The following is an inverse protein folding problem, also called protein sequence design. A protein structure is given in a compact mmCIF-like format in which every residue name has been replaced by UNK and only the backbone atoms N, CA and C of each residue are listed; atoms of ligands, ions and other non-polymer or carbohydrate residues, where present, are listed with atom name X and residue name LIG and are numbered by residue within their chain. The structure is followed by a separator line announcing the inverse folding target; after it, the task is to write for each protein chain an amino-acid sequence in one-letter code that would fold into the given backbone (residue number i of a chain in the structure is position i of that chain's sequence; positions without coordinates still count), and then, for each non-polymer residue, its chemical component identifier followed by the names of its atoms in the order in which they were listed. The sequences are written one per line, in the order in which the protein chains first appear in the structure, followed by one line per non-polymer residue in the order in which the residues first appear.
data_IF_061563456682
#
_entry.id   IF_061563456682
#
_cell.length_a   1.000
_cell.length_b   1.000
_cell.length_c   1.000
_cell.angle_alpha   90.00
_cell.angle_beta   90.00
_cell.angle_gamma   90.00
#
_symmetry.space_group_name_H-M   'P 1'
#
loop_
_entity.id
_entity.type
_entity.pdbx_description
1 polymer ?
#
# COMPACT_ATOMS: atom_id res chain seq x y z
N UNK A 1 -21.96 -30.89 22.36
CA UNK A 1 -21.67 -30.08 21.45
C UNK A 1 -20.61 -28.68 21.35
N UNK A 2 -19.31 -28.82 21.97
CA UNK A 2 -18.32 -27.95 22.36
C UNK A 2 -17.73 -28.25 21.17
N UNK A 3 -17.82 -29.16 19.98
CA UNK A 3 -16.76 -28.18 18.93
C UNK A 3 -17.09 -27.65 17.62
N UNK A 4 -17.16 -26.43 18.28
CA UNK A 4 -17.60 -25.14 17.38
C UNK A 4 -15.86 -25.41 16.80
N UNK A 5 -16.35 -24.74 15.35
CA UNK A 5 -14.69 -24.77 14.62
C UNK A 5 -14.29 -23.22 15.26
N UNK A 6 -13.08 -22.69 15.62
CA UNK A 6 -12.75 -21.77 16.75
C UNK A 6 -11.23 -21.38 15.60
N UNK A 7 -11.29 -20.14 15.39
CA UNK A 7 -10.29 -19.00 15.23
C UNK A 7 -9.20 -18.87 16.27
N UNK A 8 -8.33 -19.47 16.32
CA UNK A 8 -7.04 -19.15 17.55
C UNK A 8 -6.01 -18.31 17.30
N UNK A 9 -5.66 -17.03 17.81
CA UNK A 9 -3.89 -16.72 17.59
C UNK A 9 -3.01 -16.77 18.08
N UNK A 10 -2.10 -17.45 18.10
CA UNK A 10 -0.92 -18.11 18.86
C UNK A 10 0.01 -16.67 18.80
N UNK A 11 0.18 -15.99 20.19
CA UNK A 11 1.25 -14.98 20.35
C UNK A 11 2.55 -14.73 20.10
N UNK A 12 3.03 -14.35 19.73
CA UNK A 12 4.67 -14.21 19.48
C UNK A 12 5.37 -14.44 20.78
N UNK A 13 6.30 -15.08 20.61
CA UNK A 13 7.45 -15.22 22.15
C UNK A 13 6.64 -15.05 23.59
N UNK A 14 6.71 -15.98 24.10
CA UNK A 14 6.76 -16.06 25.51
C UNK A 14 5.29 -15.47 26.24
N UNK A 15 4.28 -15.59 25.65
CA UNK A 15 2.67 -15.83 25.97
C UNK A 15 2.19 -17.71 25.85
N UNK A 16 1.61 -18.03 26.69
CA UNK A 16 1.51 -18.98 27.45
C UNK A 16 0.91 -20.00 26.69
N UNK A 17 -0.13 -19.33 25.97
CA UNK A 17 -1.62 -20.00 24.99
C UNK A 17 -2.31 -19.07 24.17
N UNK A 18 -2.49 -20.02 23.17
CA UNK A 18 -3.62 -19.48 21.79
C UNK A 18 -4.69 -18.62 22.35
N UNK A 19 -5.03 -17.92 22.15
CA UNK A 19 -6.40 -17.16 22.20
C UNK A 19 -7.44 -17.17 21.37
N UNK A 20 -8.31 -16.83 21.36
CA UNK A 20 -9.31 -16.62 20.39
C UNK A 20 -9.49 -15.37 20.17
N UNK A 21 -9.71 -15.25 18.39
CA UNK A 21 -9.40 -14.05 17.98
C UNK A 21 -10.61 -13.46 18.47
N UNK A 22 -12.22 -13.81 19.12
CA UNK A 22 -13.43 -13.16 19.25
C UNK A 22 -12.90 -12.56 20.67
N UNK A 23 -11.73 -12.60 21.52
CA UNK A 23 -11.63 -12.28 22.76
C UNK A 23 -11.11 -10.67 23.12
N UNK A 24 -10.62 -10.48 21.61
CA UNK A 24 -10.31 -9.24 21.10
C UNK A 24 -11.28 -8.11 20.70
N UNK A 25 -11.10 -6.59 20.96
CA UNK A 25 -12.03 -5.77 20.44
C UNK A 25 -11.74 -5.66 19.23
N UNK A 26 -10.45 -5.20 18.94
CA UNK A 26 -10.02 -5.36 17.72
C UNK A 26 -8.83 -5.81 17.26
N UNK A 27 -8.41 -6.72 15.93
CA UNK A 27 -7.21 -6.59 15.65
C UNK A 27 -7.00 -5.93 14.36
N UNK A 28 -5.78 -5.55 14.08
CA UNK A 28 -4.88 -4.92 13.60
C UNK A 28 -3.94 -5.57 12.77
N UNK A 29 -4.37 -5.74 11.78
CA UNK A 29 -3.31 -6.85 10.58
C UNK A 29 -2.38 -5.82 9.78
N UNK A 30 -1.14 -6.34 10.27
CA UNK A 30 0.15 -5.84 9.80
C UNK A 30 0.88 -6.68 9.42
N UNK A 31 0.62 -7.74 8.60
CA UNK A 31 1.34 -8.39 8.32
C UNK A 31 1.84 -7.88 6.78
N UNK A 32 3.03 -8.13 6.28
CA UNK A 32 3.89 -7.67 5.90
C UNK A 32 4.06 -8.92 4.33
N UNK A 33 3.85 -8.09 3.23
CA UNK A 33 3.61 -8.51 1.83
C UNK A 33 4.98 -9.72 1.88
N UNK A 34 5.19 -10.54 1.02
CA UNK A 34 3.91 -10.57 -0.19
C UNK A 34 2.90 -11.17 0.20
N UNK A 35 1.88 -11.36 -0.42
CA UNK A 35 0.64 -11.56 -0.85
C UNK A 35 0.54 -12.73 -1.17
N UNK A 36 0.83 -13.67 -0.59
CA UNK A 36 0.83 -15.14 -0.81
C UNK A 36 -0.47 -15.67 -0.47
N UNK A 37 -0.65 -17.27 -0.73
CA UNK A 37 -1.19 -18.24 -0.05
C UNK A 37 -1.68 -18.43 1.44
N UNK A 38 -0.65 -17.48 2.04
CA UNK A 38 -0.08 -17.67 3.44
C UNK A 38 -0.96 -16.34 3.86
N UNK A 39 -0.86 -14.84 3.47
CA UNK A 39 -1.08 -14.15 3.42
C UNK A 39 -2.94 -14.02 3.37
N UNK A 40 -3.18 -14.48 1.91
CA UNK A 40 -4.40 -14.79 2.21
C UNK A 40 -5.31 -15.93 2.71
N UNK A 41 -4.93 -16.73 3.33
CA UNK A 41 -5.44 -17.34 4.42
C UNK A 41 -5.62 -16.55 5.68
N UNK A 42 -4.45 -16.02 6.01
CA UNK A 42 -4.74 -15.10 6.94
C UNK A 42 -5.62 -14.24 7.17
N UNK A 43 -5.99 -13.60 6.11
CA UNK A 43 -7.14 -12.81 5.47
C UNK A 43 -8.63 -13.26 5.61
N UNK A 44 -8.39 -14.79 5.65
CA UNK A 44 -9.88 -15.57 5.28
C UNK A 44 -10.04 -16.07 7.23
N UNK A 45 -8.85 -16.57 7.73
CA UNK A 45 -9.06 -16.73 9.18
C UNK A 45 -9.82 -15.38 10.07
N UNK A 46 -9.17 -14.19 9.88
CA UNK A 46 -9.41 -13.36 10.37
C UNK A 46 -10.86 -12.73 10.50
N UNK A 47 -11.13 -13.07 9.11
CA UNK A 47 -13.21 -12.86 8.65
C UNK A 47 -14.22 -13.68 9.38
N UNK A 48 -13.44 -14.95 10.07
CA UNK A 48 -14.25 -15.62 10.86
C UNK A 48 -13.52 -15.32 11.86
N UNK A 49 -12.78 -14.75 12.63
CA UNK A 49 -12.54 -14.42 14.26
C UNK A 49 -13.43 -14.00 14.84
N UNK A 50 -14.59 -13.20 14.48
CA UNK A 50 -16.02 -12.95 15.22
C UNK A 50 -15.17 -11.19 16.11
N UNK A 51 -14.06 -10.90 15.37
CA UNK A 51 -14.02 -9.63 16.17
C UNK A 51 -13.78 -8.30 14.77
N UNK A 52 -13.35 -7.29 15.13
CA UNK A 52 -13.61 -5.93 14.38
C UNK A 52 -11.89 -6.24 13.74
N UNK A 53 -11.75 -6.50 12.38
CA UNK A 53 -10.09 -6.37 11.70
C UNK A 53 -10.06 -5.26 11.10
N UNK A 54 -9.03 -4.19 11.20
CA UNK A 54 -8.11 -3.25 10.07
C UNK A 54 -6.92 -3.76 9.65
N UNK A 55 -6.82 -3.09 7.95
CA UNK A 55 -8.22 -3.16 7.52
C UNK A 55 -8.55 -4.23 7.32
N UNK A 56 -10.10 -4.14 6.96
CA UNK A 56 -10.68 -5.43 6.31
C UNK A 56 -10.63 -6.29 5.97
N UNK A 57 -10.62 -7.70 6.26
CA UNK A 57 -9.65 -8.39 5.19
C UNK A 57 -10.16 -8.65 3.64
N UNK A 58 -11.45 -8.51 3.59
CA UNK A 58 -12.42 -8.43 2.15
C UNK A 58 -11.02 -7.63 1.46
N UNK A 59 -11.18 -6.10 1.87
CA UNK A 59 -10.63 -5.42 1.38
C UNK A 59 -9.22 -5.69 0.86
N UNK A 60 -8.35 -6.67 1.76
CA UNK A 60 -7.11 -7.00 1.76
C UNK A 60 -6.82 -7.86 0.82
N UNK A 61 -7.86 -8.24 0.56
CA UNK A 61 -8.28 -9.57 -0.63
C UNK A 61 -8.37 -8.95 -1.87
N UNK A 62 -9.73 -8.03 -1.97
CA UNK A 62 -10.04 -7.73 -3.29
C UNK A 62 -9.19 -6.51 -4.17
N UNK A 63 -8.16 -6.18 -3.30
CA UNK A 63 -7.27 -5.11 -3.81
C UNK A 63 -5.82 -5.12 -3.83
N UNK A 64 -5.51 -4.74 -5.20
CA UNK A 64 -3.74 -4.96 -4.82
C UNK A 64 -3.36 -3.78 -5.05
N UNK A 65 -2.42 -3.49 -3.97
CA UNK A 65 -2.03 -1.91 -3.97
C UNK A 65 -1.47 -1.08 -5.26
N UNK A 66 -1.88 -1.92 -6.42
CA UNK A 66 -0.71 -1.31 -7.67
C UNK A 66 -2.32 -0.84 -8.66
N UNK A 67 -3.25 -1.97 -8.38
CA UNK A 67 -4.79 -1.87 -8.75
C UNK A 67 -5.81 -0.67 -8.13
N UNK A 68 -5.64 -0.76 -7.07
CA UNK A 68 -6.60 0.15 -6.40
C UNK A 68 -6.91 1.61 -6.85
N UNK A 69 -5.00 1.92 -6.87
CA UNK A 69 -5.00 3.48 -7.54
C UNK A 69 -5.64 3.79 -8.76
N UNK A 70 -6.07 2.66 -9.86
CA UNK A 70 -6.89 2.77 -10.94
C UNK A 70 -8.16 3.67 -11.26
N UNK A 71 -9.17 3.93 -10.43
CA UNK A 71 -10.20 4.36 -10.10
C UNK A 71 -9.69 5.67 -9.95
N UNK A 72 -8.76 6.38 -9.56
CA UNK A 72 -8.17 7.43 -9.49
C UNK A 72 -7.27 7.82 -10.85
N UNK A 73 -7.64 7.41 -11.74
CA UNK A 73 -6.45 7.59 -12.52
C UNK A 73 -6.49 8.80 -13.44
N UNK A 74 -7.13 10.08 -13.38
CA UNK A 74 -7.05 11.47 -13.11
C UNK A 74 -5.90 11.92 -12.41
N UNK A 75 -5.28 11.34 -11.31
CA UNK A 75 -4.41 11.53 -10.23
C UNK A 75 -3.10 10.74 -10.85
N UNK A 76 -2.93 10.04 -11.55
CA UNK A 76 -1.90 9.40 -11.57
C UNK A 76 -0.84 9.63 -13.37
N UNK A 77 0.00 9.25 -13.09
CA UNK A 77 0.46 9.48 -14.05
C UNK A 77 -0.03 8.44 -15.75
N UNK A 78 0.81 9.11 -16.50
CA UNK A 78 0.24 8.04 -17.86
C UNK A 78 0.55 6.47 -16.99
N UNK A 79 -0.76 5.76 -17.05
CA UNK A 79 -0.01 3.96 -16.88
C UNK A 79 -1.21 3.28 -17.86
N UNK A 80 -0.92 1.97 -17.54
CA UNK A 80 -1.34 0.91 -18.11
C UNK A 80 -1.07 -0.29 -17.47
N UNK A 81 -2.13 -1.49 -17.32
CA UNK A 81 -1.68 -2.37 -16.65
C UNK A 81 -2.25 -2.96 -18.24
N UNK A 82 -1.12 -4.11 -18.51
CA UNK A 82 -0.96 -5.46 -19.90
C UNK A 82 -0.10 -6.22 -19.48
N UNK A 83 -0.49 -7.42 -20.44
CA UNK A 83 0.65 -8.68 -20.32
C UNK A 83 1.56 -8.73 -21.59
N UNK A 84 -0.01 -8.65 -22.89
CA UNK A 84 0.97 -8.30 -24.05
C UNK A 84 2.15 -7.50 -24.40
N UNK A 85 3.11 -7.67 -25.24
CA UNK A 85 4.37 -7.10 -25.30
C UNK A 85 4.18 -5.99 -26.47
N UNK A 86 3.49 -6.40 -27.58
CA UNK A 86 3.07 -5.19 -28.29
C UNK A 86 2.40 -4.04 -27.83
N UNK A 87 1.25 -4.22 -27.09
CA UNK A 87 0.48 -3.05 -26.34
C UNK A 87 1.68 -2.22 -25.48
N UNK A 88 2.58 -2.99 -24.78
CA UNK A 88 3.45 -2.31 -23.57
C UNK A 88 4.20 -1.58 -24.33
N UNK A 89 5.01 -2.31 -26.06
CA UNK A 89 6.12 -1.41 -26.65
C UNK A 89 5.17 -0.21 -27.32
N UNK A 90 4.06 -0.37 -27.70
CA UNK A 90 3.44 0.70 -27.90
C UNK A 90 3.13 2.31 -27.11
N UNK A 91 3.12 1.19 -25.68
CA UNK A 91 2.79 2.30 -24.79
C UNK A 91 3.97 3.24 -24.21
N UNK A 92 5.42 2.78 -24.45
CA UNK A 92 7.40 3.11 -24.26
C UNK A 92 6.95 3.86 -25.58
N UNK A 93 6.51 3.52 -26.77
CA UNK A 93 6.87 4.24 -27.62
C UNK A 93 6.63 5.62 -27.95
N UNK A 94 5.03 6.07 -27.09
CA UNK A 94 4.61 7.37 -26.65
C UNK A 94 4.89 7.69 -25.79
N UNK A 95 5.46 7.13 -24.45
CA UNK A 95 5.31 7.88 -22.95
C UNK A 95 6.76 8.05 -23.19
N UNK A 96 7.90 7.17 -23.98
CA UNK A 96 9.51 7.08 -23.47
C UNK A 96 9.61 6.50 -22.48
N UNK A 97 10.47 6.97 -21.77
CA UNK A 97 11.20 6.15 -20.22
C UNK A 97 9.91 5.98 -19.78
N UNK A 98 9.93 4.53 -18.58
CA UNK A 98 8.35 4.12 -18.12
C UNK A 98 9.54 3.27 -17.07
N UNK A 99 8.53 2.82 -15.92
CA UNK A 99 8.88 2.35 -14.96
C UNK A 99 7.78 1.17 -15.37
N UNK A 100 8.47 -0.59 -15.33
CA UNK A 100 7.51 -1.63 -15.01
C UNK A 100 7.46 -1.80 -13.67
N UNK A 101 6.31 -2.18 -13.04
CA UNK A 101 6.28 -2.86 -11.67
C UNK A 101 5.27 -3.97 -11.67
N UNK A 102 6.18 -5.33 -11.07
CA UNK A 102 5.02 -6.23 -10.90
C UNK A 102 3.96 -6.19 -9.97
N UNK A 103 2.93 -6.63 -10.66
CA UNK A 103 1.40 -6.68 -9.57
C UNK A 103 2.29 -7.28 -8.26
N UNK A 104 2.21 -8.83 -7.83
CA UNK A 104 2.93 -8.96 -6.67
C UNK A 104 3.86 -9.45 -6.01
N UNK A 105 4.53 -7.58 -6.17
CA UNK A 105 6.16 -7.67 -5.50
C UNK A 105 5.88 -6.43 -4.56
N UNK A 106 6.77 -6.14 -3.52
CA UNK A 106 6.44 -5.42 -2.94
C UNK A 106 8.13 -4.70 -2.48
N UNK A 107 8.09 -3.39 -2.03
CA UNK A 107 9.36 -2.62 -1.27
C UNK A 107 10.09 -2.54 -2.44
N UNK A 108 9.46 -2.06 -3.65
CA UNK A 108 10.41 -1.33 -5.13
C UNK A 108 10.92 -2.50 -5.37
N UNK A 109 11.36 -3.67 -5.16
CA UNK A 109 11.82 -4.97 -5.50
C UNK A 109 12.02 -5.17 -6.74
N UNK A 110 10.91 -5.08 -7.35
CA UNK A 110 10.66 -5.35 -8.52
C UNK A 110 9.86 -4.47 -10.04
N UNK A 111 10.44 -3.18 -9.23
CA UNK A 111 10.48 -2.06 -10.18
C UNK A 111 11.29 -1.71 -10.99
N UNK A 112 10.96 -2.08 -12.32
CA UNK A 112 12.29 -1.87 -13.02
C UNK A 112 12.14 -0.72 -14.57
N UNK A 113 13.29 0.47 -14.57
CA UNK A 113 13.15 1.69 -15.00
C UNK A 113 13.78 1.05 -16.75
N UNK A 114 12.64 1.62 -17.56
CA UNK A 114 12.89 1.20 -19.11
C UNK A 114 13.16 2.36 -19.74
N UNK A 115 14.27 2.53 -20.45
CA UNK A 115 14.22 3.60 -21.56
C UNK A 115 13.94 3.93 -22.45
N UNK A 116 13.81 2.19 -22.97
CA UNK A 116 13.15 1.76 -24.21
C UNK A 116 12.23 0.77 -24.18
N UNK A 117 11.94 -0.03 -25.52
CA UNK A 117 11.64 -0.98 -25.34
C UNK A 117 12.28 -2.08 -25.79
N UNK A 118 12.85 -3.32 -24.33
CA UNK A 118 13.73 -4.18 -24.24
C UNK A 118 12.66 -5.71 -24.13
N UNK A 119 12.48 -5.26 -25.69
CA UNK A 119 11.86 -7.27 -25.52
C UNK A 119 11.83 -8.22 -24.12
N UNK A 120 13.33 -8.30 -24.11
CA UNK A 120 13.97 -9.41 -23.20
C UNK A 120 13.63 -9.16 -21.51
N UNK A 121 13.59 -8.02 -21.19
CA UNK A 121 12.99 -7.46 -20.07
C UNK A 121 11.59 -7.92 -19.86
N UNK A 122 11.05 -7.14 -21.30
CA UNK A 122 9.61 -7.54 -20.61
C UNK A 122 9.03 -8.93 -21.02
N UNK A 123 9.82 -9.91 -21.92
CA UNK A 123 9.21 -11.27 -21.97
C UNK A 123 9.41 -11.67 -20.30
N UNK A 124 10.79 -11.02 -19.73
CA UNK A 124 11.03 -11.98 -18.07
C UNK A 124 9.81 -11.64 -16.81
N UNK A 125 9.39 -10.27 -17.11
CA UNK A 125 8.58 -9.27 -16.29
C UNK A 125 7.03 -10.09 -16.58
N UNK A 126 6.87 -10.35 -18.03
CA UNK A 126 5.35 -10.77 -18.69
C UNK A 126 5.69 -12.30 -18.37
N UNK A 127 6.39 -12.95 -17.66
CA UNK A 127 6.49 -14.33 -18.06
C UNK A 127 6.12 -15.07 -19.83
N UNK A 128 6.71 -14.16 -20.40
CA UNK A 128 6.08 -14.25 -22.37
C UNK A 128 5.08 -13.92 -22.71
N UNK A 129 4.03 -12.77 -21.97
CA UNK A 129 3.13 -12.56 -21.98
C UNK A 129 2.03 -13.03 -21.09
N UNK A 130 1.96 -14.09 -20.01
CA UNK A 130 1.51 -14.76 -19.73
C UNK A 130 0.73 -13.74 -18.34
N UNK A 131 1.59 -13.13 -17.39
CA UNK A 131 1.26 -12.07 -16.48
C UNK A 131 1.08 -10.12 -16.60
N UNK A 132 -0.13 -10.07 -16.38
CA UNK A 132 -0.05 -8.87 -16.37
C UNK A 132 0.83 -8.02 -15.40
N UNK A 133 1.22 -6.60 -16.06
CA UNK A 133 2.16 -5.91 -15.13
C UNK A 133 1.51 -4.49 -14.97
N UNK A 134 1.55 -4.03 -14.14
CA UNK A 134 1.72 -2.29 -14.74
C UNK A 134 3.30 -1.36 -15.12
N UNK A 135 2.28 -0.66 -16.21
CA UNK A 135 4.28 0.18 -16.49
C UNK A 135 3.63 1.70 -16.73
N UNK A 136 4.02 2.40 -15.90
CA UNK A 136 3.62 3.85 -15.89
C UNK A 136 4.68 4.69 -16.78
N UNK A 137 4.68 6.21 -17.01
CA UNK A 137 5.43 6.42 -17.35
C UNK A 137 6.50 6.91 -16.41
N UNK A 138 7.99 7.26 -16.75
CA UNK A 138 9.11 7.47 -15.40
C UNK A 138 8.99 8.92 -15.18
N UNK A 139 8.69 9.49 -13.81
CA UNK A 139 8.31 10.64 -13.49
C UNK A 139 10.16 10.93 -13.11
N UNK A 140 10.86 11.70 -13.27
CA UNK A 140 11.92 11.89 -12.97
C UNK A 140 11.71 12.62 -11.59
N UNK A 141 10.87 13.73 -11.44
CA UNK A 141 10.46 13.83 -10.05
C UNK A 141 11.03 13.02 -8.83
N UNK A 142 11.28 12.00 -9.18
CA UNK A 142 11.56 10.87 -8.21
C UNK A 142 12.97 11.15 -7.79
N UNK A 143 13.74 11.63 -8.30
CA UNK A 143 15.09 12.12 -7.77
C UNK A 143 15.05 13.18 -6.52
N UNK A 144 13.60 14.21 -6.55
CA UNK A 144 13.62 15.27 -5.78
C UNK A 144 13.17 14.32 -4.56
N UNK A 145 12.34 12.99 -4.69
CA UNK A 145 11.71 12.38 -3.71
C UNK A 145 10.42 11.90 -3.98
N UNK A 146 9.93 10.70 -3.55
CA UNK A 146 9.03 10.10 -3.42
C UNK A 146 7.85 10.16 -1.59
N UNK A 147 6.91 11.21 -1.77
CA UNK A 147 5.72 11.33 -0.62
C UNK A 147 5.20 10.62 -0.49
N UNK A 148 5.30 10.19 0.84
CA UNK A 148 4.60 8.92 1.75
C UNK A 148 3.50 9.77 2.53
N UNK A 149 2.83 9.77 2.22
CA UNK A 149 1.42 9.91 2.82
C UNK A 149 0.60 8.70 3.67
N UNK A 150 0.48 9.01 5.29
CA UNK A 150 0.03 8.05 5.79
C UNK A 150 -1.66 8.50 6.32
N UNK A 151 -2.53 7.80 5.65
CA UNK A 151 -3.93 8.20 6.18
C UNK A 151 -4.90 7.37 7.57
N UNK A 152 -5.22 8.03 7.95
CA UNK A 152 -6.38 7.53 9.26
C UNK A 152 -7.76 7.69 9.19
N UNK A 153 -8.63 7.07 9.17
CA UNK A 153 -10.20 7.21 8.73
C UNK A 153 -10.21 7.72 7.01
N UNK A 154 -10.85 8.99 7.24
CA UNK A 154 -11.28 10.45 6.11
C UNK A 154 -9.97 11.50 5.81
N UNK A 155 -8.80 11.12 7.01
CA UNK A 155 -7.86 12.17 6.96
C UNK A 155 -6.42 11.70 6.99
N UNK A 156 -5.80 12.38 6.60
CA UNK A 156 -4.17 12.56 6.13
C UNK A 156 -3.65 12.47 8.01
N UNK A 157 -3.14 11.71 8.57
CA UNK A 157 -1.99 11.38 9.75
C UNK A 157 -1.08 11.93 9.69
N UNK A 158 0.29 12.40 8.48
CA UNK A 158 0.87 12.67 8.56
C UNK A 158 1.55 12.73 7.03
N UNK A 159 2.57 13.27 6.85
CA UNK A 159 3.24 12.74 5.53
C UNK A 159 5.57 12.90 5.84
N UNK A 160 5.87 12.83 4.81
CA UNK A 160 7.54 12.78 4.91
C UNK A 160 7.44 12.59 2.99
N UNK A 161 8.34 13.20 2.69
CA UNK A 161 9.49 13.09 1.70
C UNK A 161 10.49 12.35 1.90
N UNK A 162 10.44 10.82 1.39
CA UNK A 162 11.51 10.12 1.24
C UNK A 162 12.34 10.31 0.01
N UNK A 163 13.99 10.76 -0.15
CA UNK A 163 15.15 11.35 -0.89
C UNK A 163 15.62 10.23 -1.17
N UNK A 164 15.61 9.64 -2.33
CA UNK A 164 16.66 8.44 -2.41
C UNK A 164 18.11 8.82 -2.00
N UNK A 165 18.81 7.91 -1.61
CA UNK A 165 20.25 8.25 -1.52
C UNK A 165 21.20 7.98 -2.73
N UNK A 166 20.23 6.77 -3.33
CA UNK A 166 20.89 6.36 -4.50
C UNK A 166 19.69 6.03 -5.73
N UNK A 167 19.80 6.23 -7.05
CA UNK A 167 19.01 5.64 -8.15
C UNK A 167 17.82 6.48 -7.60
N UNK A 168 16.49 5.58 -8.47
CA UNK A 168 15.12 5.93 -8.52
C UNK A 168 14.01 5.28 -7.52
N UNK A 169 14.61 3.94 -6.05
CA UNK A 169 14.23 3.37 -5.59
C UNK A 169 13.58 4.64 -4.38
N UNK A 170 12.57 4.77 -4.22
CA UNK A 170 12.53 5.72 -2.63
C UNK A 170 11.68 4.47 -1.95
N UNK A 171 12.32 4.16 -0.95
CA UNK A 171 11.95 3.69 0.57
C UNK A 171 12.21 4.25 1.53
N UNK A 172 11.51 4.09 3.12
CA UNK A 172 12.72 4.14 4.42
C UNK A 172 13.67 4.01 4.36
N UNK A 173 14.08 2.80 3.78
CA UNK A 173 15.44 2.08 4.00
C UNK A 173 16.68 2.29 3.13
N UNK A 174 16.05 3.03 2.11
CA UNK A 174 17.24 4.02 1.14
C UNK A 174 17.25 4.91 0.92
N UNK A 175 16.08 5.80 1.40
CA UNK A 175 15.79 7.42 1.31
C UNK A 175 16.17 7.64 2.80
N UNK A 176 17.00 9.40 2.68
CA UNK A 176 16.37 9.91 3.80
C UNK A 176 15.23 10.66 3.66
N UNK A 177 14.37 10.61 5.33
CA UNK A 177 13.38 10.66 5.33
C UNK A 177 13.20 12.34 5.63
N UNK A 178 12.33 12.85 4.92
CA UNK A 178 12.49 15.03 5.39
C UNK A 178 11.03 15.20 5.40
N UNK A 179 10.72 15.84 6.57
CA UNK A 179 9.83 16.94 6.73
C UNK A 179 8.83 16.98 5.41
N UNK A 180 7.20 17.33 5.35
CA UNK A 180 6.71 16.99 4.14
C UNK A 180 4.94 17.26 4.15
N UNK A 181 4.69 18.62 3.73
CA UNK A 181 3.47 18.76 3.82
C UNK A 181 2.95 18.53 2.50
N UNK A 182 1.66 18.10 1.89
CA UNK A 182 0.93 18.24 1.29
C UNK A 182 0.90 19.74 0.27
N UNK A 183 0.96 19.52 -0.69
CA UNK A 183 0.59 20.99 -1.66
C UNK A 183 -1.51 20.61 -1.82
N UNK A 184 -1.32 21.83 -2.28
CA UNK A 184 -2.83 22.03 -2.08
C UNK A 184 -4.26 20.86 -3.54
N UNK A 185 -3.04 20.24 -4.58
CA UNK A 185 -3.24 19.47 -5.43
C UNK A 185 -3.80 18.52 -4.04
N UNK A 186 -2.28 17.49 -3.90
CA UNK A 186 -2.24 16.23 -3.32
C UNK A 186 -3.73 16.20 -1.89
N UNK A 187 -3.61 17.59 -0.98
CA UNK A 187 -4.63 17.72 -0.23
C UNK A 187 -5.92 17.77 -0.98
N UNK A 188 -6.41 17.98 -2.09
CA UNK A 188 -7.81 17.63 -2.67
C UNK A 188 -7.52 16.08 -3.33
N UNK A 189 -6.55 15.68 -3.90
CA UNK A 189 -6.75 14.09 -4.26
C UNK A 189 -7.48 13.16 -2.77
N UNK A 190 -6.59 13.69 -1.45
CA UNK A 190 -6.65 12.97 0.04
C UNK A 190 -7.89 12.78 0.31
N UNK A 191 -8.63 14.05 0.07
CA UNK A 191 -9.89 14.76 0.27
C UNK A 191 -11.33 13.92 -0.57
N UNK A 192 -10.61 13.57 -2.00
CA UNK A 192 -11.60 12.58 -2.44
C UNK A 192 -11.27 11.06 -2.59
N UNK A 193 -9.70 10.57 -1.96
CA UNK A 193 -10.16 9.25 -1.76
C UNK A 193 -9.82 9.00 -0.44
N UNK A 194 -9.79 9.21 0.82
CA UNK A 194 -9.65 9.08 1.71
C UNK A 194 -11.37 8.41 2.27
N UNK A 195 -12.57 9.48 1.91
CA UNK A 195 -13.62 8.42 2.19
C UNK A 195 -14.04 7.17 1.38
N UNK A 196 -13.05 7.37 0.44
CA UNK A 196 -13.88 6.52 -0.34
C UNK A 196 -12.83 5.22 -0.30
N UNK A 197 -11.64 4.91 0.33
CA UNK A 197 -10.83 4.12 1.41
C UNK A 197 -11.73 3.60 2.46
N UNK A 198 -12.10 4.40 3.01
CA UNK A 198 -13.55 4.09 4.38
C UNK A 198 -14.53 2.99 4.22
N UNK A 199 -14.87 3.94 2.82
CA UNK A 199 -15.92 2.99 2.31
C UNK A 199 -15.93 1.62 1.60
N UNK A 200 -14.51 1.50 1.27
CA UNK A 200 -14.02 -0.20 1.35
C UNK A 200 -13.55 -0.60 2.43
N UNK A 201 -13.46 -0.33 4.01
CA UNK A 201 -13.16 -0.59 4.90
C UNK A 201 -11.66 -0.66 5.25
N UNK A 202 -10.76 0.09 4.51
CA UNK A 202 -9.74 0.66 4.52
C UNK A 202 -9.06 1.91 5.52
N UNK A 203 -9.35 1.74 6.76
CA UNK A 203 -8.88 2.94 7.60
C UNK A 203 -7.72 3.38 7.65
N UNK A 204 -6.56 2.24 7.09
CA UNK A 204 -5.46 2.84 7.35
C UNK A 204 -4.56 2.55 5.91
N UNK A 205 -3.77 3.52 5.50
CA UNK A 205 -3.36 3.44 3.91
C UNK A 205 -2.22 4.73 4.10
N UNK A 206 -1.14 4.22 3.58
CA UNK A 206 -0.01 4.89 2.72
C UNK A 206 -0.16 5.54 1.32
N UNK A 207 -0.26 6.31 1.27
CA UNK A 207 -0.52 6.87 -0.35
C UNK A 207 1.01 7.63 -0.90
N UNK A 208 1.40 7.04 -1.81
CA UNK A 208 3.10 7.55 -2.43
C UNK A 208 2.62 8.28 -3.75
N UNK A 209 3.18 9.57 -3.46
CA UNK A 209 2.99 10.93 -4.29
C UNK A 209 4.74 11.01 -5.14
N UNK A 210 4.87 11.33 -6.72
CA UNK A 210 5.85 11.94 -6.85
C UNK A 210 5.71 12.61 -8.15
N UNK A 211 6.20 13.83 -8.14
CA UNK A 211 5.81 15.43 -8.27
C UNK A 211 4.44 15.41 -8.78
N UNK A 212 3.82 15.17 -7.23
CA UNK A 212 2.42 15.62 -6.91
C UNK A 212 0.89 14.54 -8.16
N UNK A 213 1.68 13.34 -8.65
CA UNK A 213 1.15 12.48 -9.26
C UNK A 213 0.97 10.84 -8.24
N UNK A 214 -0.42 10.87 -7.97
CA UNK A 214 -0.37 9.47 -7.17
C UNK A 214 0.29 8.35 -8.20
N UNK A 215 1.24 7.52 -7.17
CA UNK A 215 1.75 6.12 -7.96
C UNK A 215 1.15 5.12 -7.28
N UNK A 216 1.00 4.80 -5.92
CA UNK A 216 0.56 3.73 -4.95
C UNK A 216 -0.38 3.97 -4.24
N UNK A 217 -1.29 3.00 -3.72
CA UNK A 217 -1.63 3.06 -2.40
C UNK A 217 -1.64 1.65 -1.81
N UNK A 218 -0.81 1.66 -0.20
CA UNK A 218 -0.35 1.09 0.23
C UNK A 218 -1.25 0.39 1.29
N UNK A 219 -2.19 -0.53 1.48
CA UNK A 219 -3.25 -1.00 2.30
C UNK A 219 -2.97 -2.20 2.93
N UNK A 220 -1.62 -2.93 3.17
CA UNK A 220 -1.21 -4.44 3.36
C UNK A 220 -0.58 -3.55 5.15
N UNK A 221 0.84 -3.07 4.74
CA UNK A 221 1.73 -2.88 6.10
C UNK A 221 2.14 -1.10 5.51
N UNK A 222 1.31 -0.78 5.02
CA UNK A 222 2.13 0.77 5.07
C UNK A 222 3.10 1.35 6.25
N UNK A 223 4.34 1.70 5.84
CA UNK A 223 5.64 1.82 7.00
C UNK A 223 5.82 3.37 6.83
N UNK A 224 5.86 4.07 8.01
CA UNK A 224 6.42 5.29 8.19
C UNK A 224 5.89 5.88 9.19
N UNK A 225 5.78 5.72 9.86
CA UNK A 225 4.84 5.83 11.24
C UNK A 225 5.62 6.75 12.10
N UNK A 226 7.11 5.68 12.40
CA UNK A 226 8.19 6.03 13.12
C UNK A 226 8.71 7.32 12.73
N UNK A 227 8.97 7.34 11.85
CA UNK A 227 9.29 8.57 10.58
C UNK A 227 8.88 9.75 10.48
N UNK A 228 7.60 9.79 10.51
CA UNK A 228 7.01 11.01 10.38
C UNK A 228 6.43 11.41 11.91
N UNK A 229 6.52 10.85 12.88
CA UNK A 229 6.22 11.00 14.51
C UNK A 229 7.25 12.01 14.62
N UNK A 230 8.84 11.33 14.33
CA UNK A 230 9.87 11.92 14.82
C UNK A 230 10.32 13.06 14.22
N UNK A 231 10.12 13.33 12.80
CA UNK A 231 9.93 14.60 11.96
C UNK A 231 8.69 15.65 12.63
N UNK A 232 7.22 15.31 12.70
CA UNK A 232 6.02 16.08 13.20
C UNK A 232 6.41 16.48 14.85
N UNK A 233 7.10 15.20 15.59
CA UNK A 233 7.19 15.49 17.01
C UNK A 233 5.94 15.58 17.73
N UNK A 234 5.24 14.13 17.26
CA UNK A 234 3.81 13.87 17.53
C UNK A 234 3.84 12.41 17.46
N UNK A 235 2.96 11.91 18.64
CA UNK A 235 2.88 10.21 18.79
C UNK A 235 1.50 9.89 17.97
N UNK A 236 2.04 9.84 16.97
CA UNK A 236 1.32 8.96 15.59
C UNK A 236 1.14 7.73 15.92
N UNK A 237 1.37 6.85 16.66
CA UNK A 237 0.81 5.65 16.94
C UNK A 237 0.05 5.75 18.33
N UNK A 238 -0.05 6.74 19.07
CA UNK A 238 -1.01 6.92 20.28
C UNK A 238 -2.70 7.56 19.34
N UNK A 239 -1.97 8.35 18.41
CA UNK A 239 -3.04 8.79 17.86
C UNK A 239 -4.13 7.29 16.73
N UNK A 240 -2.93 6.67 16.22
CA UNK A 240 -3.61 5.31 15.70
C UNK A 240 -4.73 4.85 16.56
N UNK A 241 -4.11 4.54 17.75
CA UNK A 241 -4.60 3.47 18.90
C UNK A 241 -6.14 3.99 18.83
N UNK A 242 -5.93 5.25 18.95
CA UNK A 242 -7.48 6.15 19.69
C UNK A 242 -8.04 6.02 18.99
N UNK A 243 -8.06 5.97 17.75
CA UNK A 243 -9.02 5.93 16.49
C UNK A 243 -9.70 4.40 16.45
N UNK A 244 -8.69 3.46 16.40
CA UNK A 244 -9.02 2.51 16.46
C UNK A 244 -9.83 1.90 17.95
N UNK A 245 -9.77 2.49 18.48
CA UNK A 245 -10.31 2.19 20.24
C UNK A 245 -11.92 2.87 20.19
N UNK A 246 -11.47 3.82 19.35
CA UNK A 246 -13.40 4.99 18.63
C UNK A 246 -14.10 3.78 18.34
N UNK A 247 -13.55 3.17 16.99
CA UNK A 247 -14.26 2.40 16.19
C UNK A 247 -14.46 0.98 16.48
N UNK A 248 -13.70 0.68 17.49
CA UNK A 248 -14.15 -0.77 18.16
C UNK A 248 -15.22 -0.99 18.79
N UNK A 249 -15.16 0.40 20.09
CA UNK A 249 -16.72 1.12 20.50
C UNK A 249 -17.67 1.14 19.86
N UNK A 250 -17.87 1.56 19.06
CA UNK A 250 -18.90 1.69 17.33
C UNK A 250 -19.71 0.09 17.43
N UNK A 251 -18.79 -0.65 17.26
CA UNK A 251 -18.84 -1.87 16.91
C UNK A 251 -19.29 -3.03 17.91
N UNK A 252 -19.12 -2.64 19.29
CA UNK A 252 -20.09 -3.41 19.90
C UNK A 252 -21.74 -2.96 20.26
#
# INVERSE_FOLDING_TARGET
FEDQARVLATPADGAPEPQLLGDYDLVFMRKEPPYDMRFHYATQLLSLGGTLVLNSPSALRDFNEKLIVLPFSKYMPPTLVAADLSVIGDFIGRHGTVVVKSLDSFQGKSVRMLPEHDKEVLQDVTKGGSRPVMVQKFLEDVYEGDKRVITLGDQVLGAALRKPKRGYHANFANSEALKSHLSEHEQAVTEELCPWLVSQGIHFAGLDFIGGYLTEINITCPTGIVQISELEDRDLAGEIIEYFSQLAAKSA
#
